data_IF_477503593643
#
_entry.id   IF_477503593643
#
_cell.length_a   1.000
_cell.length_b   1.000
_cell.length_c   1.000
_cell.angle_alpha   90.00
_cell.angle_beta   90.00
_cell.angle_gamma   90.00
#
_symmetry.space_group_name_H-M   'P 1'
#
loop_
_entity.id
_entity.type
_entity.pdbx_description
1 polymer ?
#
# COMPACT_ATOMS: atom_id res chain seq x y z
N UNK A 1 80.01 -25.52 -18.29
CA UNK A 1 79.99 -24.90 -17.75
C UNK A 1 78.96 -24.65 -17.06
N UNK A 2 78.68 -24.76 -15.22
CA UNK A 2 77.71 -24.49 -14.34
C UNK A 2 78.70 -23.76 -13.44
N UNK A 3 78.49 -22.68 -13.20
CA UNK A 3 79.67 -21.86 -12.29
C UNK A 3 79.53 -22.55 -10.85
N UNK A 4 80.83 -22.30 -10.66
CA UNK A 4 80.53 -22.34 -9.23
C UNK A 4 79.83 -21.13 -8.16
N UNK A 5 78.79 -21.95 -7.92
CA UNK A 5 77.67 -20.63 -6.85
C UNK A 5 78.54 -20.39 -5.49
N UNK A 6 78.96 -19.28 -5.63
CA UNK A 6 80.20 -18.90 -4.24
C UNK A 6 79.63 -19.50 -2.85
N UNK A 7 80.39 -20.42 -2.26
CA UNK A 7 79.61 -20.56 -0.93
C UNK A 7 79.50 -19.65 0.15
N UNK A 8 79.99 -18.47 -0.13
CA UNK A 8 79.95 -17.26 0.20
C UNK A 8 78.23 -16.58 -0.37
N UNK A 9 78.02 -16.57 -1.26
CA UNK A 9 76.55 -16.10 -2.07
C UNK A 9 76.21 -17.15 -1.16
N UNK A 10 76.00 -18.35 -1.24
CA UNK A 10 74.92 -19.43 -0.10
C UNK A 10 75.17 -18.81 1.58
N UNK A 11 75.89 -18.64 1.57
CA UNK A 11 76.08 -17.87 3.03
C UNK A 11 75.27 -16.57 3.31
N UNK A 12 75.42 -15.79 2.20
CA UNK A 12 74.38 -14.72 3.08
C UNK A 12 73.46 -14.42 2.29
N UNK A 13 72.62 -15.68 1.56
CA UNK A 13 71.34 -15.82 0.83
C UNK A 13 70.63 -16.76 2.37
N UNK A 14 71.80 -17.92 3.21
CA UNK A 14 71.12 -18.55 4.07
C UNK A 14 70.81 -17.42 5.33
N UNK A 15 71.90 -16.53 5.42
CA UNK A 15 72.02 -15.78 6.54
C UNK A 15 70.96 -14.78 6.54
N UNK A 16 70.33 -13.92 5.55
CA UNK A 16 69.19 -12.87 4.50
C UNK A 16 67.98 -13.80 4.85
N UNK A 17 68.01 -14.78 4.51
CA UNK A 17 66.84 -16.15 4.56
C UNK A 17 66.25 -16.35 6.32
N UNK A 18 67.49 -16.49 7.37
CA UNK A 18 67.45 -16.68 8.60
C UNK A 18 66.90 -15.48 9.56
N UNK A 19 67.48 -14.33 8.91
CA UNK A 19 66.85 -13.07 9.48
C UNK A 19 65.68 -12.58 9.23
N UNK A 20 65.25 -12.96 7.80
CA UNK A 20 63.75 -12.57 7.73
C UNK A 20 62.65 -13.45 8.41
N UNK A 21 63.34 -14.77 8.65
CA UNK A 21 62.50 -15.96 9.50
C UNK A 21 62.26 -15.15 10.94
N UNK A 22 63.41 -15.03 11.89
CA UNK A 22 63.71 -14.56 13.09
C UNK A 22 62.45 -13.16 13.32
N UNK A 23 62.43 -12.26 12.43
CA UNK A 23 61.92 -10.93 11.87
C UNK A 23 60.14 -10.96 12.31
N UNK A 24 59.83 -12.47 10.89
CA UNK A 24 58.98 -13.04 11.41
C UNK A 24 58.21 -13.57 12.68
N UNK A 25 58.67 -14.30 13.27
CA UNK A 25 58.66 -15.27 14.26
C UNK A 25 58.55 -13.82 15.38
N UNK A 26 59.36 -12.87 15.60
CA UNK A 26 59.19 -12.06 16.70
C UNK A 26 57.64 -11.25 16.49
N UNK A 27 57.38 -10.78 15.16
CA UNK A 27 56.26 -9.67 14.63
C UNK A 27 55.11 -10.61 14.90
N UNK A 28 55.13 -11.91 14.39
CA UNK A 28 54.07 -13.09 15.07
C UNK A 28 53.42 -12.99 16.50
N UNK A 29 55.03 -13.39 17.54
CA UNK A 29 54.61 -12.81 18.67
C UNK A 29 54.25 -11.88 19.18
N UNK A 30 54.37 -10.39 18.63
CA UNK A 30 54.02 -9.02 19.17
C UNK A 30 52.30 -9.01 18.49
N UNK A 31 51.96 -9.43 17.32
CA UNK A 31 50.75 -10.02 17.11
C UNK A 31 49.72 -10.47 17.99
N UNK A 32 50.32 -11.95 18.29
CA UNK A 32 49.58 -12.99 19.19
C UNK A 32 49.43 -11.90 20.14
N UNK A 33 50.18 -11.08 21.38
CA UNK A 33 50.74 -10.43 22.32
C UNK A 33 49.46 -9.63 22.40
N UNK A 34 49.56 -8.63 21.37
CA UNK A 34 48.52 -7.58 21.46
C UNK A 34 46.89 -8.01 20.66
N UNK A 35 47.12 -8.96 20.40
CA UNK A 35 45.57 -9.68 19.91
C UNK A 35 44.36 -8.80 19.08
N UNK A 36 44.82 -7.72 18.69
CA UNK A 36 43.84 -6.87 18.28
C UNK A 36 43.95 -7.04 16.26
N UNK A 37 42.54 -6.38 16.18
CA UNK A 37 42.15 -6.32 14.27
C UNK A 37 43.69 -5.53 13.44
N UNK A 38 44.01 -4.38 14.20
CA UNK A 38 45.13 -3.78 14.03
C UNK A 38 46.60 -4.85 14.05
N UNK A 39 47.11 -5.19 14.70
CA UNK A 39 47.66 -5.87 15.07
C UNK A 39 48.40 -7.14 13.51
N UNK A 40 46.92 -7.81 13.83
CA UNK A 40 47.08 -8.89 12.42
C UNK A 40 46.97 -8.84 11.22
N UNK A 41 46.43 -7.64 10.89
CA UNK A 41 46.60 -6.77 9.37
C UNK A 41 47.92 -6.24 9.29
N UNK A 42 48.52 -5.54 10.53
CA UNK A 42 49.65 -5.28 10.24
C UNK A 42 50.39 -6.66 9.79
N UNK A 43 50.42 -7.60 10.80
CA UNK A 43 51.35 -8.70 10.47
C UNK A 43 51.41 -9.32 9.29
N UNK A 44 49.62 -8.92 8.28
CA UNK A 44 49.45 -10.23 7.28
C UNK A 44 49.87 -9.04 6.31
N UNK A 45 49.87 -7.88 6.00
CA UNK A 45 50.07 -6.53 5.04
C UNK A 45 51.91 -7.07 4.93
N UNK A 46 52.05 -7.26 5.72
CA UNK A 46 53.95 -7.89 5.97
C UNK A 46 54.04 -9.39 5.33
N UNK A 47 53.37 -10.52 6.08
CA UNK A 47 53.54 -12.09 5.58
C UNK A 47 52.66 -12.51 5.23
N UNK A 48 52.07 -11.90 3.80
CA UNK A 48 50.70 -12.38 3.88
C UNK A 48 51.25 -14.19 3.31
N UNK A 49 52.23 -14.65 3.00
CA UNK A 49 51.89 -15.81 2.82
C UNK A 49 53.25 -16.41 3.63
N UNK A 50 53.56 -16.22 4.67
CA UNK A 50 54.12 -16.90 5.74
C UNK A 50 53.83 -17.89 6.34
N UNK A 51 54.77 -18.54 7.09
CA UNK A 51 54.17 -20.01 7.92
C UNK A 51 53.04 -19.42 8.80
N UNK A 52 53.10 -18.24 9.48
CA UNK A 52 51.67 -17.89 10.23
C UNK A 52 50.59 -17.08 9.72
N UNK A 53 50.69 -17.42 8.41
CA UNK A 53 49.96 -16.40 7.53
C UNK A 53 48.34 -16.96 7.79
N UNK A 54 47.80 -18.01 7.77
CA UNK A 54 46.84 -18.77 7.92
C UNK A 54 46.47 -18.59 9.17
N UNK A 55 47.10 -19.12 10.16
CA UNK A 55 46.52 -18.58 11.57
C UNK A 55 46.00 -17.62 11.78
N UNK A 56 47.15 -16.04 11.52
CA UNK A 56 46.97 -14.77 11.37
C UNK A 56 45.55 -14.64 11.05
N UNK A 57 44.90 -14.98 9.91
CA UNK A 57 43.50 -15.01 9.01
C UNK A 57 42.31 -15.37 9.75
N UNK A 58 43.01 -16.88 10.60
CA UNK A 58 42.02 -17.17 11.47
C UNK A 58 41.57 -16.24 12.46
N UNK A 59 42.83 -15.71 13.60
CA UNK A 59 42.46 -15.09 14.37
C UNK A 59 42.07 -13.27 14.30
N UNK A 60 42.44 -12.61 12.96
CA UNK A 60 41.72 -11.66 12.22
C UNK A 60 39.80 -11.63 12.21
N UNK A 61 39.47 -12.75 11.62
CA UNK A 61 38.55 -13.61 11.38
C UNK A 61 37.67 -13.64 12.29
N UNK A 62 38.34 -14.54 13.54
CA UNK A 62 37.68 -14.48 14.92
C UNK A 62 37.66 -13.29 15.47
N UNK A 63 38.46 -11.97 15.46
CA UNK A 63 38.25 -11.17 16.00
C UNK A 63 37.22 -10.14 15.36
N UNK A 64 36.77 -9.84 13.86
CA UNK A 64 35.91 -9.57 13.37
C UNK A 64 34.41 -10.22 13.89
N UNK A 65 34.98 -11.57 13.67
CA UNK A 65 33.27 -12.27 14.06
C UNK A 65 33.05 -11.41 15.98
N UNK A 66 34.15 -11.67 16.72
CA UNK A 66 33.43 -10.99 18.10
C UNK A 66 33.63 -9.40 18.24
N UNK A 67 33.58 -8.37 17.41
CA UNK A 67 33.24 -7.20 17.10
C UNK A 67 31.70 -7.55 16.95
N UNK A 68 31.74 -8.06 15.39
CA UNK A 68 30.14 -8.04 15.38
C UNK A 68 28.91 -8.38 16.65
N UNK A 69 29.42 -9.51 17.43
CA UNK A 69 28.95 -10.34 18.18
C UNK A 69 28.59 -9.37 19.46
N UNK A 70 29.67 -8.34 19.74
CA UNK A 70 29.64 -7.31 20.82
C UNK A 70 28.64 -6.46 20.15
N UNK A 71 28.80 -5.75 19.62
CA UNK A 71 27.70 -4.99 18.55
C UNK A 71 26.47 -5.60 18.49
N UNK A 72 26.10 -6.77 18.26
CA UNK A 72 25.06 -7.61 18.03
C UNK A 72 23.80 -6.67 16.93
N UNK A 73 24.30 -6.11 15.82
CA UNK A 73 23.25 -5.11 15.16
C UNK A 73 23.37 -5.81 13.35
N UNK A 74 21.96 -6.28 12.82
CA UNK A 74 22.15 -6.73 11.70
C UNK A 74 23.61 -6.24 10.82
N UNK A 75 23.61 -4.92 10.79
CA UNK A 75 24.52 -4.14 9.90
C UNK A 75 26.09 -5.02 10.38
N UNK A 76 26.61 -4.80 11.95
CA UNK A 76 27.78 -5.91 12.10
C UNK A 76 27.86 -6.72 11.95
N UNK A 77 26.69 -7.75 11.57
CA UNK A 77 26.58 -9.29 10.68
C UNK A 77 26.99 -9.07 9.40
N UNK A 78 26.17 -7.87 8.96
CA UNK A 78 26.45 -7.84 7.45
C UNK A 78 27.57 -7.40 6.86
N UNK A 79 28.25 -6.67 7.79
CA UNK A 79 30.15 -6.22 7.30
C UNK A 79 30.86 -7.22 7.59
N UNK A 80 30.59 -8.28 9.33
CA UNK A 80 31.62 -9.50 8.96
C UNK A 80 31.20 -10.34 7.46
N UNK A 81 29.94 -10.43 7.30
CA UNK A 81 29.68 -11.35 6.13
C UNK A 81 30.24 -11.05 4.88
N UNK A 82 30.63 -9.38 4.55
CA UNK A 82 30.29 -9.15 3.75
C UNK A 82 32.47 -9.40 3.18
N UNK A 83 32.69 -9.01 4.72
CA UNK A 83 34.37 -9.77 4.86
C UNK A 83 34.61 -10.86 4.75
N UNK A 84 33.98 -11.56 5.34
CA UNK A 84 34.16 -13.29 5.17
C UNK A 84 32.55 -14.11 5.09
N UNK A 85 32.38 -14.33 3.79
CA UNK A 85 31.33 -14.87 3.54
C UNK A 85 31.29 -16.06 3.51
N UNK A 86 32.24 -17.08 4.07
CA UNK A 86 31.88 -18.27 4.37
C UNK A 86 32.94 -19.43 5.35
N UNK A 87 32.05 -20.41 5.42
CA UNK A 87 33.51 -21.34 6.80
C UNK A 87 32.52 -21.01 8.35
N UNK A 88 32.79 -21.44 9.02
CA UNK A 88 32.00 -21.71 10.41
C UNK A 88 31.66 -20.47 10.82
N UNK A 89 33.00 -19.59 10.95
CA UNK A 89 32.47 -18.45 11.54
C UNK A 89 31.24 -17.62 10.67
N UNK A 90 31.43 -17.47 9.55
CA UNK A 90 30.14 -16.88 8.63
C UNK A 90 28.87 -17.72 9.39
N UNK A 91 28.98 -18.85 8.99
CA UNK A 91 27.72 -19.87 9.28
C UNK A 91 27.13 -19.13 11.43
N UNK A 92 28.20 -19.01 12.37
CA UNK A 92 27.90 -18.40 13.58
C UNK A 92 27.27 -17.18 12.90
N UNK A 93 27.81 -16.17 12.00
CA UNK A 93 27.32 -15.34 12.09
C UNK A 93 26.06 -14.96 11.67
N UNK A 94 25.55 -16.11 10.54
CA UNK A 94 24.29 -15.82 10.02
C UNK A 94 23.58 -16.93 11.13
N UNK A 95 23.37 -17.38 11.89
CA UNK A 95 22.71 -18.24 13.01
C UNK A 95 22.47 -17.00 14.01
N UNK A 96 23.52 -16.59 14.01
CA UNK A 96 23.39 -14.87 15.40
C UNK A 96 22.46 -13.84 14.45
N UNK A 97 22.26 -13.51 13.30
CA UNK A 97 21.88 -12.18 12.47
C UNK A 97 20.60 -12.95 12.71
N UNK A 98 19.96 -14.29 12.00
CA UNK A 98 18.58 -15.06 11.53
C UNK A 98 17.37 -14.50 13.01
N UNK A 99 17.56 -14.31 14.24
CA UNK A 99 16.59 -13.93 15.32
C UNK A 99 16.85 -12.17 14.83
N UNK A 100 17.60 -11.75 14.89
CA UNK A 100 17.71 -10.13 14.46
C UNK A 100 16.85 -9.88 13.30
N UNK A 101 16.90 -10.11 12.03
CA UNK A 101 16.40 -9.62 10.80
C UNK A 101 14.66 -10.35 11.29
N UNK A 102 14.44 -11.58 11.86
CA UNK A 102 12.95 -11.47 11.97
C UNK A 102 12.24 -10.44 12.20
N UNK A 103 13.04 -10.20 14.12
CA UNK A 103 12.28 -9.22 14.89
C UNK A 103 12.74 -8.08 14.18
N UNK A 104 13.62 -7.62 13.10
CA UNK A 104 13.48 -6.56 12.29
C UNK A 104 12.05 -6.63 11.61
N UNK A 105 12.26 -7.70 10.97
CA UNK A 105 10.49 -7.81 10.01
C UNK A 105 9.36 -7.94 10.96
N UNK A 106 9.28 -8.11 12.29
CA UNK A 106 7.82 -8.20 13.07
C UNK A 106 7.75 -6.72 13.50
N UNK A 107 8.73 -6.02 13.73
CA UNK A 107 8.84 -4.50 14.16
C UNK A 107 8.07 -3.59 13.49
N UNK A 108 8.45 -3.85 11.60
CA UNK A 108 7.85 -3.67 10.65
C UNK A 108 6.77 -3.92 10.08
N UNK A 109 6.24 -5.40 10.49
CA UNK A 109 4.76 -5.84 9.88
C UNK A 109 4.35 -5.25 8.65
N UNK A 110 5.34 -5.92 7.78
CA UNK A 110 4.82 -5.02 6.42
C UNK A 110 5.33 -6.67 5.83
N UNK A 111 4.59 -7.17 4.12
CA UNK A 111 4.97 -8.25 3.51
C UNK A 111 6.10 -8.13 2.79
N UNK A 112 6.73 -6.93 2.67
CA UNK A 112 8.02 -6.85 2.08
C UNK A 112 8.97 -6.86 2.87
N UNK A 113 9.00 -6.99 4.71
CA UNK A 113 9.31 -6.94 5.71
C UNK A 113 10.10 -8.40 5.81
N UNK A 114 8.63 -9.16 5.96
CA UNK A 114 8.68 -10.83 5.92
C UNK A 114 9.22 -11.46 4.60
N UNK A 115 8.81 -10.55 3.53
CA UNK A 115 9.98 -11.41 2.46
C UNK A 115 11.27 -11.22 2.66
N UNK A 116 11.72 -10.01 2.59
CA UNK A 116 12.92 -9.37 2.86
C UNK A 116 13.92 -11.03 3.95
N UNK A 117 13.17 -10.97 4.92
CA UNK A 117 13.89 -11.93 5.73
C UNK A 117 13.85 -13.21 4.59
N UNK A 118 12.63 -13.82 4.64
CA UNK A 118 12.69 -15.47 3.75
C UNK A 118 13.84 -15.09 2.90
N UNK A 119 13.64 -13.93 2.19
CA UNK A 119 14.61 -14.14 1.31
C UNK A 119 16.44 -14.13 1.38
N UNK A 120 16.48 -13.88 2.67
CA UNK A 120 18.11 -13.78 3.24
C UNK A 120 18.03 -15.42 4.30
N UNK A 121 16.70 -16.13 4.75
CA UNK A 121 17.34 -16.67 5.35
C UNK A 121 16.45 -18.11 4.87
N UNK A 122 16.51 -18.74 3.92
CA UNK A 122 15.89 -19.58 3.19
C UNK A 122 15.39 -20.69 3.92
N UNK A 123 16.33 -20.93 4.77
CA UNK A 123 16.41 -22.79 6.37
C UNK A 123 16.63 -21.69 7.11
N UNK A 124 16.02 -20.54 7.50
CA UNK A 124 16.17 -19.65 8.85
C UNK A 124 15.26 -20.30 9.53
N UNK A 125 15.04 -20.26 11.20
CA UNK A 125 14.81 -21.33 12.34
C UNK A 125 13.18 -20.56 12.04
N UNK A 126 12.96 -18.97 11.68
CA UNK A 126 11.67 -18.37 11.43
C UNK A 126 10.91 -18.38 10.17
N UNK A 127 11.42 -19.25 9.34
CA UNK A 127 10.97 -18.90 7.86
C UNK A 127 9.03 -19.36 7.47
N UNK A 128 8.91 -20.36 7.90
CA UNK A 128 7.45 -20.67 8.42
C UNK A 128 6.60 -19.66 8.96
N UNK A 129 7.06 -19.08 10.15
CA UNK A 129 6.47 -17.98 10.70
C UNK A 129 6.08 -16.69 10.19
N UNK A 130 7.21 -16.19 9.79
CA UNK A 130 8.26 -15.46 8.60
C UNK A 130 6.65 -15.36 7.15
N UNK A 131 6.49 -16.60 6.77
CA UNK A 131 5.23 -17.18 5.66
C UNK A 131 4.07 -16.71 6.23
N UNK A 132 3.70 -17.34 7.19
CA UNK A 132 2.40 -16.79 7.79
C UNK A 132 1.87 -15.53 7.75
N UNK A 133 3.05 -14.48 8.90
CA UNK A 133 3.27 -13.45 9.00
C UNK A 133 3.08 -12.61 7.73
N UNK A 134 3.90 -13.21 6.59
CA UNK A 134 3.67 -11.98 5.31
C UNK A 134 2.11 -12.17 4.74
N UNK A 135 1.73 -13.51 4.98
CA UNK A 135 0.38 -13.48 4.26
C UNK A 135 -1.02 -12.57 5.11
N UNK A 136 -0.84 -12.96 6.20
CA UNK A 136 -0.86 -11.58 7.24
C UNK A 136 -1.39 -10.24 6.85
N UNK A 137 0.18 -9.82 6.84
CA UNK A 137 0.59 -8.34 6.79
C UNK A 137 -0.11 -7.77 5.45
N UNK A 138 0.03 -8.91 4.30
CA UNK A 138 -0.33 -8.55 3.06
C UNK A 138 -2.09 -8.52 2.98
N UNK A 139 -2.81 -9.39 3.94
CA UNK A 139 -4.04 -9.11 3.57
C UNK A 139 -4.71 -7.57 4.52
N UNK A 140 -3.83 -7.36 5.15
CA UNK A 140 -3.86 -5.78 5.85
C UNK A 140 -3.88 -5.00 4.77
N UNK A 141 -2.36 -5.12 4.11
CA UNK A 141 -2.22 -4.04 3.09
C UNK A 141 -3.26 -3.93 1.74
N UNK A 142 -3.87 -5.28 1.82
CA UNK A 142 -4.86 -5.45 0.50
C UNK A 142 -6.43 -4.89 0.81
N UNK A 143 -6.24 -5.11 2.03
CA UNK A 143 -7.56 -4.19 2.15
C UNK A 143 -7.77 -2.71 3.07
N UNK A 144 -6.65 -2.31 3.25
CA UNK A 144 -6.36 -0.96 3.09
C UNK A 144 -6.16 -0.13 1.82
N UNK A 145 -5.49 -0.74 1.07
CA UNK A 145 -5.61 -0.41 -0.66
C UNK A 145 -6.88 -0.28 -1.31
N UNK A 146 -7.78 -1.48 -0.78
CA UNK A 146 -9.53 -1.55 -1.15
C UNK A 146 -9.67 -1.35 -2.80
N UNK A 147 -8.94 -2.28 -3.46
CA UNK A 147 -8.82 -2.41 -4.89
C UNK A 147 -9.05 -3.64 -5.62
N UNK A 148 -9.88 -3.85 -6.58
CA UNK A 148 -10.05 -4.63 -7.22
C UNK A 148 -8.98 -5.61 -7.56
N UNK A 149 -7.87 -5.02 -8.54
CA UNK A 149 -6.85 -5.62 -8.23
C UNK A 149 -5.63 -6.19 -7.47
N UNK A 150 -5.89 -5.17 -6.26
CA UNK A 150 -5.29 -6.05 -4.69
C UNK A 150 -5.84 -7.57 -4.23
N UNK A 151 -6.88 -7.74 -4.57
CA UNK A 151 -8.11 -8.59 -4.56
C UNK A 151 -8.10 -9.72 -4.90
N UNK A 152 -7.88 -9.84 -6.42
CA UNK A 152 -7.21 -10.57 -7.58
C UNK A 152 -5.78 -11.24 -7.40
N UNK A 153 -5.15 -10.03 -6.91
CA UNK A 153 -3.23 -10.36 -6.84
C UNK A 153 -3.51 -11.63 -5.52
N UNK A 154 -4.14 -11.02 -4.21
CA UNK A 154 -4.40 -11.77 -3.37
C UNK A 154 -4.88 -13.33 -3.28
N UNK A 155 -5.91 -13.35 -3.91
CA UNK A 155 -6.63 -14.54 -4.38
C UNK A 155 -5.94 -15.21 -5.28
N UNK A 156 -5.26 -14.77 -6.09
CA UNK A 156 -4.55 -15.64 -7.26
C UNK A 156 -3.27 -16.37 -6.20
N UNK A 157 -2.98 -15.46 -5.46
CA UNK A 157 -1.42 -15.96 -5.13
C UNK A 157 -1.47 -16.57 -3.68
N UNK A 158 -2.98 -16.56 -3.11
CA UNK A 158 -3.21 -17.27 -1.87
C UNK A 158 -4.66 -17.94 -1.76
N UNK A 159 -5.06 -18.60 -2.62
CA UNK A 159 -6.25 -19.11 -2.96
C UNK A 159 -7.06 -19.95 -1.50
N UNK A 160 -5.90 -20.37 -0.65
CA UNK A 160 -5.97 -21.21 0.52
C UNK A 160 -5.65 -21.03 1.59
N UNK A 161 -5.62 -19.31 1.62
CA UNK A 161 -5.65 -18.43 3.06
C UNK A 161 -7.11 -18.36 3.07
N UNK A 162 -6.85 -18.60 4.88
CA UNK A 162 -8.10 -18.31 6.32
C UNK A 162 -8.65 -17.01 5.60
N UNK A 163 -7.99 -15.47 4.68
CA UNK A 163 -8.70 -14.47 4.37
C UNK A 163 -8.83 -14.64 3.14
N UNK A 164 -9.11 -15.82 2.59
CA UNK A 164 -9.29 -14.91 0.68
C UNK A 164 -11.16 -15.33 0.67
N UNK A 165 -11.97 -16.04 1.99
CA UNK A 165 -13.38 -15.70 2.16
C UNK A 165 -13.52 -14.47 2.09
N UNK A 166 -12.58 -13.30 3.37
CA UNK A 166 -13.04 -12.34 3.46
C UNK A 166 -12.66 -11.19 2.01
N UNK A 167 -11.74 -11.48 1.60
CA UNK A 167 -11.09 -10.89 0.03
C UNK A 167 -12.05 -11.05 -0.88
N UNK A 168 -12.85 -12.15 -1.25
CA UNK A 168 -13.47 -12.70 -1.91
C UNK A 168 -15.50 -11.85 -1.64
N UNK A 169 -15.63 -11.57 -0.81
CA UNK A 169 -16.19 -10.64 -0.13
C UNK A 169 -16.69 -9.15 -0.66
N UNK A 170 -15.33 -8.93 -0.06
CA UNK A 170 -15.26 -7.56 -0.41
C UNK A 170 -15.19 -7.25 -2.19
N UNK A 171 -14.38 -8.21 -2.39
CA UNK A 171 -14.57 -7.92 -4.48
C UNK A 171 -16.02 -7.93 -5.01
N UNK A 172 -16.40 -9.16 -4.17
CA UNK A 172 -17.93 -8.92 -4.85
C UNK A 172 -18.61 -7.58 -4.62
N UNK A 173 -18.64 -7.40 -3.38
CA UNK A 173 -18.77 -5.73 -3.19
C UNK A 173 -18.84 -4.69 -4.09
N UNK A 174 -17.44 -4.87 -4.39
CA UNK A 174 -16.63 -3.91 -4.91
C UNK A 174 -17.52 -3.89 -6.36
N UNK A 175 -17.55 -5.19 -7.04
CA UNK A 175 -18.39 -5.32 -8.25
C UNK A 175 -19.93 -5.09 -8.25
N UNK A 176 -20.18 -5.22 -7.32
CA UNK A 176 -21.65 -5.14 -7.14
C UNK A 176 -22.08 -3.50 -7.36
N UNK A 177 -20.86 -2.66 -6.68
CA UNK A 177 -21.16 -1.46 -6.55
C UNK A 177 -21.04 -0.89 -7.81
N UNK A 178 -19.77 -0.82 -8.43
CA UNK A 178 -19.53 -0.86 -9.96
C UNK A 178 -20.65 -1.41 -11.28
N UNK A 179 -20.59 -2.37 -10.90
CA UNK A 179 -22.35 -2.92 -11.59
C UNK A 179 -23.42 -1.78 -11.41
N UNK A 180 -23.83 -1.14 -10.50
CA UNK A 180 -25.03 -0.53 -9.74
C UNK A 180 -24.73 0.62 -10.69
N UNK A 181 -23.42 1.06 -10.19
CA UNK A 181 -22.97 2.97 -10.70
C UNK A 181 -23.42 3.10 -12.67
N UNK A 182 -23.33 1.63 -12.81
CA UNK A 182 -23.57 2.03 -14.46
C UNK A 182 -24.78 1.08 -15.03
N UNK A 183 -25.74 1.07 -14.30
CA UNK A 183 -26.98 -0.12 -14.39
C UNK A 183 -27.99 1.29 -14.92
N UNK A 184 -28.94 0.71 -15.41
CA UNK A 184 -30.14 2.07 -16.23
C UNK A 184 -30.62 1.35 -15.11
N UNK A 185 -31.80 2.69 -14.46
CA UNK A 185 -32.81 3.07 -13.65
C UNK A 185 -33.89 1.47 -13.61
N UNK A 186 -34.30 1.22 -14.61
CA UNK A 186 -34.88 -0.23 -14.67
C UNK A 186 -34.48 -1.61 -14.06
N UNK A 187 -33.44 -1.48 -14.27
CA UNK A 187 -32.63 -2.93 -13.61
C UNK A 187 -31.92 -2.59 -12.49
N UNK A 188 -31.96 -1.66 -11.67
CA UNK A 188 -31.75 -1.02 -10.74
C UNK A 188 -32.77 -1.21 -9.55
N UNK A 189 -34.25 -1.27 -10.34
CA UNK A 189 -35.62 -1.62 -9.41
C UNK A 189 -35.57 -3.15 -9.37
N UNK A 190 -35.07 -4.04 -10.89
CA UNK A 190 -35.40 -5.32 -10.33
C UNK A 190 -34.28 -5.88 -9.60
N UNK A 191 -33.69 -5.09 -9.56
CA UNK A 191 -32.13 -5.67 -8.31
C UNK A 191 -32.66 -5.06 -7.32
N UNK A 192 -33.42 -4.28 -6.81
CA UNK A 192 -34.48 -4.09 -5.37
C UNK A 192 -35.44 -4.79 -5.09
N UNK A 193 -35.84 -5.46 -6.44
CA UNK A 193 -37.06 -6.68 -6.44
C UNK A 193 -36.68 -7.81 -5.55
N UNK A 194 -35.39 -8.08 -6.07
CA UNK A 194 -34.73 -9.24 -5.75
C UNK A 194 -33.83 -8.66 -4.56
N UNK A 195 -33.49 -7.71 -4.13
CA UNK A 195 -32.69 -7.98 -2.84
C UNK A 195 -33.11 -6.48 -2.37
N UNK A 196 -33.97 -6.48 -1.76
CA UNK A 196 -34.79 -5.76 -0.96
C UNK A 196 -34.24 -4.61 0.44
N UNK A 197 -33.29 -5.54 0.65
CA UNK A 197 -32.65 -5.28 2.07
C UNK A 197 -30.98 -5.43 2.04
N UNK A 198 -29.77 -4.78 3.28
CA UNK A 198 -28.83 -4.80 2.72
C UNK A 198 -27.77 -3.68 2.22
N UNK A 199 -26.66 -3.51 2.56
CA UNK A 199 -26.11 -2.35 2.18
C UNK A 199 -25.99 -2.08 0.64
N UNK A 200 -25.81 -3.43 0.14
CA UNK A 200 -26.40 -3.20 -1.74
C UNK A 200 -27.90 -2.71 -2.39
N UNK A 201 -28.93 -3.52 -1.34
CA UNK A 201 -30.00 -2.50 -1.44
C UNK A 201 -29.84 -0.52 -1.35
N UNK A 202 -29.19 -0.68 -0.24
CA UNK A 202 -29.08 0.72 0.40
C UNK A 202 -28.52 1.84 -0.82
N UNK A 203 -27.04 1.10 -1.54
CA UNK A 203 -26.77 1.73 -2.40
C UNK A 203 -27.39 1.67 -3.68
N UNK A 204 -28.23 0.37 -4.01
CA UNK A 204 -28.82 0.97 -5.30
C UNK A 204 -29.91 2.11 -4.99
N UNK A 205 -30.88 2.08 -3.69
CA UNK A 205 -31.53 2.85 -3.49
C UNK A 205 -30.81 4.52 -3.91
N UNK A 206 -29.61 4.91 -3.11
CA UNK A 206 -29.02 6.01 -2.95
C UNK A 206 -28.85 6.57 -4.75
N UNK A 207 -28.31 5.43 -5.58
CA UNK A 207 -28.25 5.86 -7.00
C UNK A 207 -29.45 5.74 -7.70
N UNK A 208 -30.84 5.22 -7.54
CA UNK A 208 -32.18 5.47 -7.64
C UNK A 208 -32.41 6.54 -7.30
N UNK A 209 -32.38 7.36 -6.13
CA UNK A 209 -33.25 8.13 -6.21
C UNK A 209 -31.86 9.86 -6.94
N UNK A 210 -31.31 9.57 -6.91
CA UNK A 210 -29.63 10.82 -7.84
C UNK A 210 -30.79 10.39 -8.87
N UNK A 211 -31.02 9.34 -9.37
CA UNK A 211 -31.32 9.67 -11.33
C UNK A 211 -32.38 10.34 -11.25
N UNK A 212 -33.53 9.76 -10.26
CA UNK A 212 -35.23 10.10 -9.86
C UNK A 212 -34.88 11.99 -9.69
N UNK A 213 -33.88 12.57 -8.93
CA UNK A 213 -33.76 14.19 -9.19
C UNK A 213 -33.93 14.80 -10.77
N UNK A 214 -33.56 13.82 -11.51
CA UNK A 214 -33.30 14.23 -13.33
C UNK A 214 -35.06 14.21 -13.72
N UNK A 215 -35.78 13.40 -12.67
CA UNK A 215 -36.81 12.94 -13.69
C UNK A 215 -37.94 13.80 -13.86
N UNK A 216 -38.86 13.74 -15.23
CA UNK A 216 -40.15 14.92 -15.36
C UNK A 216 -40.99 15.08 -14.29
N UNK A 217 -41.30 14.20 -13.08
CA UNK A 217 -42.00 13.82 -12.69
C UNK A 217 -41.51 14.48 -11.28
N UNK A 218 -42.46 15.60 -10.95
CA UNK A 218 -42.45 16.13 -9.84
C UNK A 218 -42.17 15.55 -8.70
N UNK A 219 -43.27 14.57 -8.10
CA UNK A 219 -43.46 13.80 -7.14
C UNK A 219 -42.47 12.93 -6.97
N UNK A 220 -41.67 12.34 -7.92
CA UNK A 220 -40.49 11.76 -7.96
C UNK A 220 -39.36 12.35 -7.42
N UNK A 221 -38.80 13.51 -8.23
CA UNK A 221 -37.86 14.52 -7.80
C UNK A 221 -38.05 14.66 -6.43
N UNK A 222 -39.16 15.15 -5.90
CA UNK A 222 -39.70 15.41 -4.15
C UNK A 222 -39.25 14.36 -3.50
N UNK A 223 -39.59 13.06 -4.29
CA UNK A 223 -39.45 12.11 -3.21
C UNK A 223 -38.42 11.80 -3.38
N UNK A 224 -37.40 11.59 -4.13
CA UNK A 224 -35.76 11.42 -4.32
C UNK A 224 -35.09 12.60 -3.30
N UNK A 225 -35.43 13.75 -3.29
CA UNK A 225 -35.15 14.36 -2.52
C UNK A 225 -34.93 14.53 -0.85
N UNK A 226 -36.26 13.85 -0.48
CA UNK A 226 -36.64 13.63 1.17
C UNK A 226 -35.55 12.31 1.45
N UNK A 227 -35.62 11.09 0.44
CA UNK A 227 -35.08 10.13 0.85
C UNK A 227 -33.88 10.14 0.88
N UNK A 228 -33.12 11.09 0.01
CA UNK A 228 -30.97 11.36 -0.52
C UNK A 228 -31.42 11.96 1.39
N UNK A 229 -31.82 13.19 1.84
CA UNK A 229 -32.12 13.62 3.30
C UNK A 229 -32.08 12.73 3.90
N UNK A 230 -33.07 11.85 3.95
CA UNK A 230 -32.90 11.07 5.36
C UNK A 230 -31.39 9.86 5.34
N UNK A 231 -31.02 9.66 4.46
CA UNK A 231 -29.94 8.87 3.38
C UNK A 231 -28.76 9.52 4.24
N UNK A 232 -28.56 10.82 4.31
CA UNK A 232 -27.65 12.09 4.16
C UNK A 232 -25.89 11.67 5.06
N UNK A 233 -26.24 10.97 6.12
CA UNK A 233 -25.02 10.36 6.30
C UNK A 233 -23.84 9.31 6.03
N UNK A 234 -25.09 8.51 4.54
CA UNK A 234 -24.62 7.47 4.34
C UNK A 234 -23.70 7.85 2.82
N UNK A 235 -24.09 8.84 2.30
CA UNK A 235 -24.01 9.18 0.84
C UNK A 235 -22.55 9.60 0.80
N UNK A 236 -21.30 9.08 -0.17
CA UNK A 236 -20.14 9.17 -0.14
C UNK A 236 -20.03 10.57 -0.82
N UNK A 237 -18.81 10.54 -1.25
CA UNK A 237 -17.97 12.21 -2.08
C UNK A 237 -18.61 12.34 -3.34
N UNK A 238 -19.06 10.84 -4.34
CA UNK A 238 -19.46 10.82 -5.65
C UNK A 238 -21.28 11.33 -5.76
N UNK A 239 -21.74 10.63 -4.79
CA UNK A 239 -23.27 10.78 -4.75
C UNK A 239 -23.30 12.17 -4.43
N UNK A 240 -22.78 12.96 -3.23
CA UNK A 240 -22.61 14.37 -3.33
C UNK A 240 -22.48 15.33 -4.73
N UNK A 241 -21.12 14.94 -4.97
CA UNK A 241 -20.65 15.64 -6.76
C UNK A 241 -21.76 15.29 -7.55
N UNK A 242 -22.67 14.31 -7.94
CA UNK A 242 -23.67 13.84 -8.78
C UNK A 242 -24.92 15.00 -8.58
N UNK A 243 -25.07 15.11 -7.25
CA UNK A 243 -26.33 16.17 -6.68
C UNK A 243 -25.91 17.31 -6.95
N UNK A 244 -24.73 17.84 -7.08
CA UNK A 244 -24.45 18.94 -7.04
C UNK A 244 -23.95 18.90 -8.63
N UNK A 245 -23.31 18.52 -9.46
CA UNK A 245 -23.63 18.22 -11.16
C UNK A 245 -25.11 18.71 -11.52
N UNK A 246 -25.90 17.97 -10.68
CA UNK A 246 -27.79 17.91 -11.07
C UNK A 246 -28.09 19.04 -10.44
N UNK A 247 -27.73 19.86 -9.98
CA UNK A 247 -27.92 21.21 -9.09
C UNK A 247 -27.27 22.54 -9.98
N UNK A 248 -26.34 22.35 -10.64
CA UNK A 248 -25.48 23.10 -11.75
C UNK A 248 -25.63 23.01 -13.23
N UNK A 249 -26.25 21.78 -13.15
CA UNK A 249 -26.12 21.63 -14.98
C UNK A 249 -27.85 21.17 -15.71
N UNK A 250 -28.32 20.49 -14.36
CA UNK A 250 -29.72 20.20 -14.42
C UNK A 250 -30.87 20.94 -15.28
N UNK A 251 -31.41 20.43 -15.62
CA UNK A 251 -32.75 21.16 -17.04
C UNK A 251 -33.85 22.19 -16.03
N UNK A 252 -33.50 23.30 -16.33
CA UNK A 252 -34.40 24.68 -15.98
C UNK A 252 -35.50 24.86 -15.78
N UNK A 253 -36.44 23.71 -16.71
CA UNK A 253 -37.65 23.57 -16.55
C UNK A 253 -38.04 22.01 -17.11
N UNK A 254 -39.33 21.39 -16.77
CA UNK A 254 -40.27 20.80 -17.57
C UNK A 254 -41.22 21.50 -18.33
N UNK A 255 -41.56 20.81 -19.58
CA UNK A 255 -42.78 21.35 -20.38
C UNK A 255 -43.87 20.32 -19.96
N UNK A 256 -45.06 20.92 -19.60
CA UNK A 256 -46.67 20.20 -18.79
C UNK A 256 -47.40 20.62 -20.31
N UNK A 257 -47.90 19.53 -21.03
CA UNK A 257 -48.63 19.92 -21.81
C UNK A 257 -50.17 19.80 -21.14
N UNK A 258 -51.04 20.23 -20.98
CA UNK A 258 -52.54 20.14 -20.51
C UNK A 258 -53.04 20.19 -21.59
N UNK A 259 -54.19 18.45 -22.44
CA UNK A 259 -54.68 18.62 -23.25
C UNK A 259 -56.13 19.22 -23.19
N UNK A 260 -56.36 20.20 -23.07
CA UNK A 260 -57.57 20.87 -23.86
C UNK A 260 -57.47 22.16 -24.21
N UNK A 261 -57.43 22.51 -25.88
CA UNK A 261 -57.67 23.49 -27.01
C UNK A 261 -56.27 24.73 -27.10
N UNK A 262 -55.36 24.71 -27.93
CA UNK A 262 -54.89 26.01 -28.09
C UNK A 262 -54.31 26.64 -27.45
N UNK A 263 -54.06 27.11 -26.44
CA UNK A 263 -53.27 28.01 -25.41
C UNK A 263 -53.34 27.12 -24.04
N UNK A 264 -51.46 27.76 -24.07
CA UNK A 264 -50.90 27.78 -22.92
C UNK A 264 -49.95 26.67 -22.92
N UNK A 265 -48.53 26.47 -22.66
CA UNK A 265 -47.33 25.19 -22.27
C UNK A 265 -47.24 25.87 -20.54
N UNK A 266 -47.70 24.86 -19.35
CA UNK A 266 -47.42 25.24 -18.10
C UNK A 266 -46.10 24.57 -17.82
N UNK A 267 -44.92 25.56 -17.19
CA UNK A 267 -43.83 25.31 -16.45
C UNK A 267 -44.50 24.69 -15.24
N UNK A 268 -43.42 23.18 -14.77
CA UNK A 268 -43.13 23.52 -13.45
C UNK A 268 -43.18 24.26 -12.40
N UNK A 269 -43.35 24.87 -11.37
CA UNK A 269 -43.22 25.72 -10.48
C UNK A 269 -41.40 25.46 -9.76
N UNK A 270 -41.11 24.38 -10.33
CA UNK A 270 -39.59 23.77 -9.56
C UNK A 270 -38.67 23.08 -10.42
N UNK A 271 -37.99 23.46 -10.90
CA UNK A 271 -36.76 22.99 -11.75
C UNK A 271 -35.71 21.46 -11.26
N UNK A 272 -35.41 20.18 -12.19
CA UNK A 272 -34.40 19.97 -11.17
C UNK A 272 -33.57 20.49 -10.54
N UNK A 273 -32.81 21.59 -10.89
CA UNK A 273 -31.55 22.78 -10.24
C UNK A 273 -32.25 23.20 -8.51
N UNK A 274 -33.62 23.14 -8.28
CA UNK A 274 -34.25 23.55 -7.69
C UNK A 274 -33.94 22.03 -6.27
N UNK A 275 -34.49 20.76 -6.75
CA UNK A 275 -34.61 19.55 -5.82
C UNK A 275 -33.51 19.11 -5.80
N UNK A 276 -32.38 19.54 -6.30
CA UNK A 276 -31.10 19.41 -6.17
C UNK A 276 -30.11 19.93 -4.96
N UNK A 277 -30.93 21.11 -5.57
CA UNK A 277 -30.47 22.48 -4.68
C UNK A 277 -30.87 22.46 -3.20
N UNK A 278 -32.25 21.42 -3.14
CA UNK A 278 -33.01 21.24 -1.76
C UNK A 278 -32.70 20.06 -0.86
N UNK A 279 -31.88 19.61 -1.76
CA UNK A 279 -31.62 18.10 -1.56
C UNK A 279 -30.08 18.36 -0.28
N UNK A 280 -29.21 19.57 -1.15
CA UNK A 280 -27.99 19.58 -0.28
C UNK A 280 -27.93 20.80 0.45
N UNK A 281 -28.98 21.17 0.06
CA UNK A 281 -29.51 22.54 1.27
C UNK A 281 -29.48 21.40 2.81
N UNK A 282 -30.50 20.11 3.03
CA UNK A 282 -31.28 19.54 3.72
C UNK A 282 -30.25 18.16 4.40
N UNK A 283 -29.10 17.72 3.43
CA UNK A 283 -28.22 16.42 3.89
C UNK A 283 -26.83 16.82 4.86
N UNK A 284 -27.12 16.15 5.77
CA UNK A 284 -26.08 15.86 6.68
C UNK A 284 -25.10 15.13 6.24
N UNK A 285 -24.10 15.41 5.18
CA UNK A 285 -22.68 15.24 4.99
C UNK A 285 -21.57 15.92 5.15
N UNK A 286 -20.89 15.46 5.79
CA UNK A 286 -19.46 15.67 5.47
C UNK A 286 -18.89 16.68 4.48
N UNK A 287 -18.92 15.92 3.24
CA UNK A 287 -18.68 15.86 1.69
C UNK A 287 -19.41 17.47 1.43
N UNK A 288 -20.36 17.66 1.90
CA UNK A 288 -21.19 18.92 1.50
C UNK A 288 -20.57 19.97 2.12
N UNK A 289 -19.59 20.61 1.34
CA UNK A 289 -19.09 21.95 1.83
C UNK A 289 -19.86 23.75 2.01
N UNK A 290 -19.21 24.37 2.79
CA UNK A 290 -19.88 25.79 2.43
C UNK A 290 -19.77 26.25 1.20
N UNK A 291 -19.16 26.11 0.22
CA UNK A 291 -19.41 26.93 -0.97
C UNK A 291 -20.75 25.75 -1.52
N UNK A 292 -20.55 24.37 -1.64
CA UNK A 292 -21.85 23.87 -1.75
C UNK A 292 -23.03 24.60 -1.64
N UNK A 293 -23.09 25.12 -0.54
CA UNK A 293 -24.10 25.30 0.55
C UNK A 293 -24.22 26.64 -0.02
N UNK A 294 -23.38 27.37 -0.39
CA UNK A 294 -23.81 28.94 -0.56
C UNK A 294 -24.31 28.79 -2.15
N UNK A 295 -24.05 27.76 -3.49
CA UNK A 295 -24.49 27.79 -4.37
C UNK A 295 -25.63 27.45 -4.70
N UNK A 296 -26.07 26.32 -3.48
CA UNK A 296 -27.70 25.73 -3.50
C UNK A 296 -28.17 26.61 -2.87
N UNK A 297 -28.00 27.60 -1.95
CA UNK A 297 -28.83 28.80 -1.91
C UNK A 297 -29.25 29.55 -2.86
N UNK A 298 -28.43 29.90 -3.96
CA UNK A 298 -28.55 30.56 -5.38
C UNK A 298 -29.47 29.97 -6.35
N UNK A 299 -28.89 28.59 -6.50
CA UNK A 299 -29.75 27.68 -7.08
C UNK A 299 -31.21 27.06 -6.45
N UNK A 300 -31.46 27.36 -5.56
CA UNK A 300 -32.95 27.28 -5.11
C UNK A 300 -33.40 27.75 -5.16
N UNK A 301 -33.23 28.90 -4.91
CA UNK A 301 -33.89 30.84 -5.19
C UNK A 301 -33.84 30.79 -6.83
N UNK A 302 -33.20 30.74 -7.56
CA UNK A 302 -33.46 30.81 -9.23
C UNK A 302 -34.38 29.47 -9.86
N UNK A 303 -34.07 28.34 -9.43
CA UNK A 303 -34.56 27.33 -9.86
C UNK A 303 -36.55 27.16 -9.26
N UNK A 304 -36.76 28.11 -8.62
CA UNK A 304 -38.44 28.67 -8.39
C UNK A 304 -38.53 29.40 -9.54
N UNK A 305 -39.30 28.90 -10.79
CA UNK A 305 -39.63 30.22 -12.12
C UNK A 305 -40.95 30.79 -11.80
N UNK A 306 -41.11 31.44 -12.15
CA UNK A 306 -42.43 32.68 -11.90
C UNK A 306 -43.30 31.88 -12.95
N UNK A 307 -44.28 32.34 -13.39
CA UNK A 307 -45.70 31.80 -13.91
C UNK A 307 -45.02 33.11 -15.25
N UNK A 308 -44.98 32.32 -16.49
CA UNK A 308 -45.23 32.99 -17.83
C UNK A 308 -46.56 32.85 -18.12
N UNK A 309 -47.57 34.26 -17.67
CA UNK A 309 -48.88 33.93 -18.37
C UNK A 309 -48.88 33.50 -19.86
N UNK A 310 -48.60 32.57 -20.48
CA UNK A 310 -48.89 32.38 -21.88
C UNK A 310 -50.93 33.07 -22.15
N UNK A 311 -50.56 34.13 -21.35
CA UNK A 311 -52.03 35.02 -22.38
C UNK A 311 -51.70 35.38 -23.78
N UNK A 312 -52.08 34.49 -24.91
CA UNK A 312 -52.39 35.69 -25.87
C UNK A 312 -53.17 36.49 -25.67
N UNK A 313 -53.24 37.54 -24.85
CA UNK A 313 -54.21 38.83 -25.08
C UNK A 313 -55.21 38.52 -26.30
N UNK A 314 -56.49 37.92 -26.14
CA UNK A 314 -57.20 37.62 -26.78
C UNK A 314 -57.31 39.47 -28.06
N UNK A 315 -56.94 38.67 -29.14
CA UNK A 315 -57.21 39.94 -30.13
C UNK A 315 -58.39 40.26 -31.12
#
# INVERSE_FOLDING_TARGET
>A
MISKLNHWVLMVLIVLLAAGCATMQNRWKDAQSANSIAAYDAFLNRYSKGEFADEARARLEALYLQKAKNTNTIEAYQRFLERYPHGKPADEARKLMDPLLFEDAQSKNTSAAYEKYINTFPTGKYVEKAKEMKVNALYIETIETDTVRGYEDFIQKYPDSEHTDDILERLKDELIEALLENLAEELIEKFLERFPKGKHADRANVLKYISQLKNPDEKLRLNASRQLVKMGKDLNRPDIKSIESIMKKGTESWRRYLYKRSHCTWYEKTSVKYYAAETLLNIKSKYVTSEIQKEAKVAKRKGKYKYKVDDPGWV
#
